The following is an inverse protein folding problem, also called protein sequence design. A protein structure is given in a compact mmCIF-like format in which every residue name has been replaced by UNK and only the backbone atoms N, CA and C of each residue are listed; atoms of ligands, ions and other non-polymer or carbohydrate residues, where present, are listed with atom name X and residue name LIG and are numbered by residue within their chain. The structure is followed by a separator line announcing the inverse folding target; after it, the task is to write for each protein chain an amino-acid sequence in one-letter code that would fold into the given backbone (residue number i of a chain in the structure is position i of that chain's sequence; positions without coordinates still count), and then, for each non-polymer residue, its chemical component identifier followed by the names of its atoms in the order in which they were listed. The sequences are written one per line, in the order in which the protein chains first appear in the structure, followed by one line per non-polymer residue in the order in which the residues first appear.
data_IF_431326555353
#
_entry.id   IF_431326555353
#
_cell.length_a   1.000
_cell.length_b   1.000
_cell.length_c   1.000
_cell.angle_alpha   90.00
_cell.angle_beta   90.00
_cell.angle_gamma   90.00
#
_symmetry.space_group_name_H-M   'P 1'
#
loop_
_entity.id
_entity.type
_entity.pdbx_description
1 polymer ?
#
# COMPACT_ATOMS: atom_id res chain seq x y z
N UNK A 1 9.97 -1.31 -4.76
CA UNK A 1 9.26 -1.90 -5.40
C UNK A 1 7.61 -1.41 -5.42
N UNK A 2 6.75 -1.90 -6.54
CA UNK A 2 5.44 -1.52 -6.97
C UNK A 2 4.50 -2.11 -5.66
N UNK A 3 3.74 -1.54 -5.28
CA UNK A 3 3.06 -2.16 -4.26
C UNK A 3 1.87 -3.43 -4.42
N UNK A 4 1.85 -3.24 -6.39
CA UNK A 4 1.25 -4.17 -6.75
C UNK A 4 1.91 -5.63 -6.83
N UNK A 5 3.21 -5.57 -6.74
CA UNK A 5 4.37 -6.84 -6.63
C UNK A 5 3.94 -7.55 -5.12
N UNK A 6 4.23 -6.64 -4.19
CA UNK A 6 4.39 -6.79 -3.03
C UNK A 6 2.35 -7.66 -2.83
N UNK A 7 1.66 -7.50 -3.32
CA UNK A 7 0.67 -7.91 -3.38
C UNK A 7 0.50 -9.15 -4.16
N UNK A 8 1.27 -9.45 -4.99
CA UNK A 8 1.22 -10.18 -5.77
C UNK A 8 2.02 -11.50 -4.64
N UNK A 9 3.54 -10.99 -4.28
CA UNK A 9 4.01 -11.73 -3.54
C UNK A 9 3.48 -12.97 -2.05
N UNK A 10 2.42 -11.98 -1.52
CA UNK A 10 1.60 -12.20 -0.37
C UNK A 10 0.62 -12.48 -0.60
N UNK A 11 -0.01 -13.26 -1.71
CA UNK A 11 -1.11 -13.54 -1.91
C UNK A 11 -2.33 -12.96 -1.77
N UNK A 12 -1.81 -11.36 -1.71
CA UNK A 12 -2.90 -10.49 -0.94
C UNK A 12 -4.09 -9.82 -1.52
N UNK A 13 -5.08 -9.58 -1.88
CA UNK A 13 -6.03 -8.67 -2.66
C UNK A 13 -5.83 -7.51 -1.96
N UNK A 14 -6.43 -6.25 -2.75
CA UNK A 14 -6.33 -4.77 -2.57
C UNK A 14 -7.27 -4.84 -1.23
N UNK A 15 -8.38 -5.55 -0.91
CA UNK A 15 -9.24 -5.71 -0.34
C UNK A 15 -9.34 -6.23 0.79
N UNK A 16 -8.04 -7.12 1.35
CA UNK A 16 -7.38 -7.45 2.47
C UNK A 16 -6.42 -6.59 2.97
N UNK A 17 -5.77 -5.84 2.08
CA UNK A 17 -4.87 -5.12 2.22
C UNK A 17 -5.67 -3.78 3.04
N UNK A 18 -6.57 -3.11 1.95
CA UNK A 18 -7.74 -2.32 2.62
C UNK A 18 -8.44 -2.31 4.29
N UNK A 19 -8.42 -3.77 4.43
CA UNK A 19 -8.91 -4.61 5.89
C UNK A 19 -7.87 -3.96 6.80
N UNK A 20 -6.70 -4.55 6.49
CA UNK A 20 -5.65 -4.77 7.53
C UNK A 20 -5.26 -3.10 7.58
N UNK A 21 -4.84 -2.56 6.84
CA UNK A 21 -4.15 -1.21 6.66
C UNK A 21 -4.71 -0.30 7.18
N UNK A 22 -5.99 -0.47 7.24
CA UNK A 22 -7.55 0.42 7.42
C UNK A 22 -7.81 1.58 6.38
N UNK A 23 -6.81 1.42 5.44
CA UNK A 23 -6.66 3.01 4.16
C UNK A 23 -7.79 2.38 3.31
N UNK A 24 -8.75 3.24 2.45
CA UNK A 24 -9.65 3.27 1.55
C UNK A 24 -9.14 2.41 0.45
N UNK A 25 -10.27 1.68 -0.46
CA UNK A 25 -9.96 1.21 -1.02
C UNK A 25 -9.68 1.96 -2.34
N UNK A 26 -10.63 3.02 -2.30
CA UNK A 26 -10.00 3.79 -3.36
C UNK A 26 -8.52 4.82 -3.67
N UNK A 27 -7.68 5.21 -2.05
CA UNK A 27 -6.88 5.24 -1.91
C UNK A 27 -5.67 4.26 -2.46
N UNK A 28 -6.09 2.59 -2.07
CA UNK A 28 -5.36 1.88 -2.74
C UNK A 28 -5.38 1.46 -4.46
N UNK A 29 -6.20 1.71 -4.78
CA UNK A 29 -6.92 1.65 -6.22
C UNK A 29 -5.80 2.73 -6.80
N UNK A 30 -6.11 4.17 -6.37
CA UNK A 30 -5.00 5.54 -6.88
C UNK A 30 -3.51 4.88 -6.48
N UNK A 31 -3.09 4.47 -5.74
CA UNK A 31 -1.66 4.11 -5.76
C UNK A 31 -1.05 2.58 -6.47
N UNK A 32 -2.19 1.55 -6.60
CA UNK A 32 -1.87 0.40 -7.64
C UNK A 32 -1.86 1.08 -9.08
N UNK A 33 -2.92 1.66 -9.44
CA UNK A 33 -2.89 2.82 -10.60
C UNK A 33 -1.65 3.56 -11.15
N UNK A 34 -0.82 4.16 -10.19
CA UNK A 34 -0.24 4.88 -10.48
C UNK A 34 -0.60 6.13 -10.28
N UNK A 35 -1.61 6.53 -10.42
CA UNK A 35 -2.02 8.37 -10.49
C UNK A 35 -1.82 8.83 -8.96
N UNK A 36 -1.82 8.17 -7.70
CA UNK A 36 -0.98 8.63 -6.65
C UNK A 36 0.13 7.69 -5.96
N UNK A 37 1.07 8.83 -5.92
CA UNK A 37 2.31 8.90 -5.61
C UNK A 37 2.23 8.36 -3.73
N UNK A 38 2.81 6.94 -3.14
CA UNK A 38 2.75 6.70 -2.38
C UNK A 38 3.34 7.80 -1.07
N UNK A 39 4.46 8.97 -2.00
CA UNK A 39 4.97 10.40 -1.23
C UNK A 39 3.41 11.18 -0.96
N UNK A 40 2.55 10.98 -1.74
CA UNK A 40 2.05 12.57 -1.26
C UNK A 40 0.63 11.57 -0.30
N UNK A 41 0.38 10.44 0.31
CA UNK A 41 -0.03 9.74 1.33
C UNK A 41 0.50 10.51 2.91
N UNK A 42 -0.74 10.81 3.26
CA UNK A 42 0.48 11.16 4.80
C UNK A 42 0.99 9.75 5.15
N UNK A 43 1.75 10.28 6.38
CA UNK A 43 3.04 9.43 6.44
C UNK A 43 2.59 7.82 8.00
N UNK A 44 1.06 8.27 8.43
CA UNK A 44 0.05 7.62 8.64
C UNK A 44 -0.54 6.57 8.12
N UNK A 45 -0.70 6.60 6.69
CA UNK A 45 -1.27 5.80 5.84
C UNK A 45 0.14 5.06 4.99
N UNK A 46 1.12 5.72 4.97
CA UNK A 46 2.43 4.83 4.59
C UNK A 46 2.87 4.02 5.58
N UNK A 47 2.93 4.67 7.08
CA UNK A 47 2.97 3.40 7.50
C UNK A 47 2.28 1.90 7.86
N UNK A 48 0.77 2.27 7.68
CA UNK A 48 -0.39 1.55 8.07
C UNK A 48 -0.36 0.55 6.89
N UNK A 49 -0.13 1.03 5.52
CA UNK A 49 0.00 0.19 4.35
C UNK A 49 1.67 -0.97 4.81
N UNK A 50 2.65 -0.18 5.25
CA UNK A 50 4.21 -0.85 5.53
C UNK A 50 3.66 -2.17 6.87
N UNK A 51 2.97 -1.44 7.47
CA UNK A 51 2.51 -2.63 8.79
C UNK A 51 2.10 -3.66 7.96
N UNK A 52 0.75 -3.38 7.59
CA UNK A 52 -0.14 -4.46 6.65
C UNK A 52 0.79 -5.35 5.54
N UNK A 53 1.51 -4.74 4.80
CA UNK A 53 2.65 -5.49 3.98
C UNK A 53 3.71 -6.07 4.74
N UNK A 54 4.18 -5.80 5.89
CA UNK A 54 5.44 -6.18 6.74
C UNK A 54 6.29 -5.86 5.97
N UNK A 55 6.70 -4.80 5.57
CA UNK A 55 7.93 -4.11 4.92
C UNK A 55 7.87 -2.52 5.73
N UNK A 56 9.15 -2.55 5.11
CA UNK A 56 9.34 -0.57 5.64
C UNK A 56 8.96 0.10 4.80
N UNK A 57 8.71 1.43 5.60
CA UNK A 57 8.13 2.54 4.55
C UNK A 57 9.15 3.09 3.30
N UNK A 58 10.20 2.68 3.59
CA UNK A 58 11.31 3.15 2.00
C UNK A 58 11.11 2.13 1.19
N UNK A 59 10.68 0.69 1.60
CA UNK A 59 10.53 -0.23 0.31
C UNK A 59 9.06 -0.03 0.05
N UNK A 60 8.17 0.86 0.25
CA UNK A 60 6.93 1.41 -0.17
C UNK A 60 7.50 2.78 -1.33
N UNK A 61 8.45 3.54 -1.02
CA UNK A 61 8.67 4.55 -1.51
C UNK A 61 9.74 4.77 -2.84
N UNK A 62 10.31 3.74 -2.82
CA UNK A 62 11.47 3.32 -3.84
C UNK A 62 11.07 2.72 -4.72
#
# INVERSE_FOLDING_TARGET
MRINELLQQKVMTKYRLSVLSGVPHSTLSELCSGKTNIRKCSAETVYKLAKALGVSMESLVE
#
